data_IF_705555628797
#
_entry.id   IF_705555628797
#
_cell.length_a   1.000
_cell.length_b   1.000
_cell.length_c   1.000
_cell.angle_alpha   90.00
_cell.angle_beta   90.00
_cell.angle_gamma   90.00
#
_symmetry.space_group_name_H-M   'P 1'
#
loop_
_entity.id
_entity.type
_entity.pdbx_description
1 polymer ?
#
# COMPACT_ATOMS: atom_id res chain seq x y z
N UNK A 1 -12.28 24.67 13.48
CA UNK A 1 -13.43 23.24 13.67
C UNK A 1 -12.89 22.40 12.71
N UNK A 2 -12.16 21.51 13.75
CA UNK A 2 -11.37 20.74 13.55
C UNK A 2 -11.57 19.65 12.59
N UNK A 3 -11.17 19.33 11.05
CA UNK A 3 -11.25 18.07 10.15
C UNK A 3 -11.36 16.67 11.29
N UNK A 4 -11.05 16.09 11.95
CA UNK A 4 -10.97 15.36 13.09
C UNK A 4 -12.59 14.93 13.83
N UNK A 5 -12.91 16.12 14.32
CA UNK A 5 -14.09 16.49 14.95
C UNK A 5 -15.20 16.11 13.69
N UNK A 6 -15.00 16.71 12.68
CA UNK A 6 -15.94 16.21 11.67
C UNK A 6 -16.35 14.76 10.84
N UNK A 7 -15.16 14.06 10.80
CA UNK A 7 -14.77 12.55 10.82
C UNK A 7 -15.44 11.50 11.66
N UNK A 8 -14.87 11.90 12.76
CA UNK A 8 -15.77 11.32 13.96
C UNK A 8 -17.48 11.68 14.42
N UNK A 9 -17.83 12.64 13.63
CA UNK A 9 -19.24 12.35 13.72
C UNK A 9 -19.93 11.36 12.35
N UNK A 10 -19.36 11.20 11.57
CA UNK A 10 -19.90 10.77 10.61
C UNK A 10 -19.32 8.80 10.20
N UNK A 11 -18.19 8.05 11.10
CA UNK A 11 -16.99 7.22 11.38
C UNK A 11 -17.84 6.55 12.39
N UNK A 12 -18.53 5.32 12.63
CA UNK A 12 -19.24 4.80 13.94
C UNK A 12 -17.93 4.94 14.77
N UNK A 13 -18.06 4.12 15.75
CA UNK A 13 -16.95 4.28 17.35
C UNK A 13 -16.00 3.09 16.82
N UNK A 14 -16.38 2.17 15.95
CA UNK A 14 -15.58 0.98 16.10
C UNK A 14 -14.68 0.95 14.73
N UNK A 15 -14.65 2.51 14.12
CA UNK A 15 -13.80 2.45 12.70
C UNK A 15 -12.76 3.71 13.28
N UNK A 16 -12.94 4.55 14.43
CA UNK A 16 -12.45 5.46 14.81
C UNK A 16 -10.72 4.84 14.84
N UNK A 17 -10.77 3.91 15.11
CA UNK A 17 -9.35 3.25 15.08
C UNK A 17 -8.54 3.55 13.68
N UNK A 18 -9.66 3.44 12.33
CA UNK A 18 -9.05 3.67 11.26
C UNK A 18 -8.25 5.20 10.77
N UNK A 19 -8.92 6.19 12.04
CA UNK A 19 -8.67 7.58 11.09
C UNK A 19 -7.48 7.79 12.14
N UNK A 20 -6.59 7.21 12.42
CA UNK A 20 -5.28 7.16 13.58
C UNK A 20 -4.62 7.90 12.82
N UNK A 21 -3.79 8.92 12.28
CA UNK A 21 -3.00 9.22 11.42
C UNK A 21 -1.30 8.86 11.74
N UNK A 22 -1.59 8.26 13.01
CA UNK A 22 -0.03 7.51 13.76
C UNK A 22 -0.14 6.28 12.77
N UNK A 23 -1.52 5.39 12.45
CA UNK A 23 -1.31 3.98 12.05
C UNK A 23 -0.81 4.06 10.74
N UNK A 24 -1.67 5.33 10.08
CA UNK A 24 -1.44 5.78 8.59
C UNK A 24 0.04 5.97 8.38
N UNK A 25 0.78 6.73 9.00
CA UNK A 25 2.07 7.21 9.00
C UNK A 25 3.00 6.03 8.80
N UNK A 26 3.03 5.26 9.37
CA UNK A 26 3.35 3.85 10.06
C UNK A 26 3.05 2.98 8.64
N UNK A 27 1.69 2.63 8.37
CA UNK A 27 1.75 2.11 7.02
C UNK A 27 2.86 2.30 5.85
N UNK A 28 2.84 3.49 5.45
CA UNK A 28 3.63 4.42 4.61
C UNK A 28 4.61 4.24 4.65
N UNK A 29 5.54 4.10 6.13
CA UNK A 29 7.00 3.79 6.52
C UNK A 29 7.18 2.52 5.97
N UNK A 30 6.26 1.66 6.24
CA UNK A 30 6.23 0.01 5.55
C UNK A 30 6.40 0.27 4.16
N UNK A 31 5.41 0.86 3.45
CA UNK A 31 5.47 1.01 2.16
C UNK A 31 7.02 1.33 1.38
N UNK A 32 7.36 2.78 2.48
CA UNK A 32 8.90 2.82 1.44
C UNK A 32 9.74 1.76 2.03
N UNK A 33 9.67 1.06 3.02
CA UNK A 33 10.77 0.33 3.43
C UNK A 33 10.41 -0.87 2.32
N UNK A 34 9.29 -1.20 1.93
CA UNK A 34 9.00 -2.21 0.86
C UNK A 34 9.55 -1.87 -0.76
N UNK A 35 9.20 -0.66 -0.97
CA UNK A 35 10.13 0.14 -2.32
C UNK A 35 11.46 -0.09 -2.34
N UNK A 36 11.69 0.08 -0.82
CA UNK A 36 13.77 0.09 -0.81
C UNK A 36 13.94 -1.57 -1.11
N UNK A 37 13.06 -2.29 -0.41
CA UNK A 37 13.65 -3.95 -0.51
C UNK A 37 13.61 -4.41 -2.03
N UNK A 38 12.14 -3.55 -2.64
CA UNK A 38 11.99 -4.49 -4.11
C UNK A 38 13.12 -4.03 -4.71
N UNK A 39 13.63 -2.68 -5.27
CA UNK A 39 14.83 -1.80 -5.96
C UNK A 39 15.97 -2.56 -5.21
N UNK A 40 16.32 -3.01 -3.78
CA UNK A 40 17.75 -3.36 -3.91
C UNK A 40 17.37 -5.27 -4.33
N UNK A 41 16.44 -5.85 -4.39
CA UNK A 41 16.73 -7.25 -4.81
C UNK A 41 16.52 -6.92 -6.83
N UNK A 42 15.90 -5.75 -7.33
CA UNK A 42 15.95 -5.89 -8.63
C UNK A 42 17.65 -5.52 -8.87
N UNK A 43 17.73 -4.55 -8.44
CA UNK A 43 19.39 -4.52 -8.67
C UNK A 43 20.39 -5.28 -8.66
N UNK A 44 20.37 -5.96 -7.01
CA UNK A 44 21.10 -7.26 -7.19
C UNK A 44 21.16 -8.31 -8.37
N UNK A 45 19.89 -8.84 -8.38
CA UNK A 45 19.82 -9.76 -9.18
C UNK A 45 19.94 -9.58 -10.42
N UNK A 46 19.70 -7.76 -11.09
CA UNK A 46 19.85 -7.58 -12.78
C UNK A 46 21.57 -7.40 -12.52
N UNK A 47 21.91 -6.58 -11.68
CA UNK A 47 23.77 -6.04 -11.71
C UNK A 47 24.57 -6.96 -11.51
N UNK A 48 24.30 -7.65 -10.10
CA UNK A 48 24.95 -8.72 -9.63
C UNK A 48 24.77 -10.08 -10.41
N UNK A 49 23.83 -10.69 -10.62
CA UNK A 49 23.75 -12.23 -11.50
C UNK A 49 23.13 -12.06 -12.69
N UNK A 50 22.95 -11.16 -13.31
CA UNK A 50 22.35 -10.62 -15.11
C UNK A 50 21.07 -11.61 -14.92
N UNK A 51 20.31 -11.23 -14.12
CA UNK A 51 19.04 -11.84 -14.19
C UNK A 51 18.06 -11.50 -14.99
N UNK A 52 17.68 -11.77 -16.33
CA UNK A 52 16.51 -10.84 -16.41
C UNK A 52 15.41 -9.83 -15.67
N UNK A 53 14.99 -8.84 -16.28
CA UNK A 53 14.83 -7.55 -15.77
C UNK A 53 13.39 -7.94 -15.32
N UNK A 54 12.35 -8.67 -15.98
CA UNK A 54 11.08 -9.47 -15.72
C UNK A 54 11.22 -9.86 -14.34
N UNK A 55 11.89 -11.04 -14.29
CA UNK A 55 12.29 -11.77 -13.38
C UNK A 55 12.62 -11.43 -11.90
N UNK A 56 13.83 -10.70 -12.28
CA UNK A 56 14.55 -9.84 -10.60
C UNK A 56 13.52 -8.84 -10.30
N UNK A 57 12.10 -8.21 -10.97
CA UNK A 57 11.16 -7.56 -10.49
C UNK A 57 10.13 -8.02 -10.17
N UNK A 58 9.59 -9.44 -10.62
CA UNK A 58 9.10 -10.28 -10.19
C UNK A 58 9.39 -10.43 -8.81
N UNK A 59 10.99 -11.41 -8.18
CA UNK A 59 10.99 -11.34 -7.15
C UNK A 59 11.35 -10.55 -5.87
N UNK A 60 11.90 -8.64 -6.64
CA UNK A 60 11.82 -7.91 -5.72
C UNK A 60 10.26 -7.34 -5.59
N UNK A 61 9.39 -7.18 -6.20
CA UNK A 61 7.98 -7.20 -5.73
C UNK A 61 7.31 -8.42 -4.82
N UNK A 62 7.86 -9.72 -4.88
CA UNK A 62 7.61 -10.22 -3.69
C UNK A 62 8.02 -10.29 -2.75
N UNK A 63 9.71 -10.05 -2.14
CA UNK A 63 9.96 -9.67 -1.26
C UNK A 63 9.63 -8.84 -0.59
N UNK A 64 9.15 -7.24 -1.11
CA UNK A 64 8.79 -6.29 -1.01
C UNK A 64 7.43 -6.81 -0.14
N UNK A 65 6.82 -6.88 -0.94
CA UNK A 65 5.26 -7.67 -0.02
C UNK A 65 5.63 -8.64 1.14
N UNK A 66 6.57 -9.40 0.92
CA UNK A 66 7.08 -10.28 2.10
C UNK A 66 7.06 -9.24 3.57
N UNK A 67 8.05 -8.42 3.10
CA UNK A 67 9.02 -7.62 4.17
C UNK A 67 8.05 -6.51 4.74
N UNK A 68 7.16 -5.84 4.19
CA UNK A 68 5.73 -5.43 4.37
C UNK A 68 4.73 -5.32 5.18
N UNK A 69 4.66 -7.39 5.10
CA UNK A 69 3.51 -8.07 5.58
C UNK A 69 4.35 -8.08 7.03
N UNK A 70 5.50 -8.72 7.09
CA UNK A 70 6.23 -8.93 8.43
C UNK A 70 6.60 -7.92 9.74
N UNK A 71 7.05 -6.68 8.59
CA UNK A 71 6.89 -5.25 9.54
C UNK A 71 5.31 -5.40 9.97
N UNK A 72 4.01 -4.94 9.37
CA UNK A 72 3.13 -4.76 9.84
C UNK A 72 2.62 -5.73 10.84
N UNK A 73 2.90 -6.91 10.63
CA UNK A 73 2.86 -8.31 11.57
C UNK A 73 3.32 -7.92 12.96
N UNK A 74 4.86 -7.44 13.19
CA UNK A 74 5.43 -7.78 14.20
C UNK A 74 5.86 -6.43 15.06
N UNK A 75 5.22 -4.90 14.02
CA UNK A 75 4.96 -3.67 15.06
C UNK A 75 3.53 -3.15 14.94
N UNK A 76 3.16 -2.74 13.08
CA UNK A 76 2.01 -2.22 13.42
C UNK A 76 0.55 -2.68 13.89
N UNK A 77 0.79 -4.20 13.61
CA UNK A 77 -0.55 -4.94 14.50
C UNK A 77 -0.40 -5.83 15.69
N UNK A 78 1.12 -5.80 15.65
CA UNK A 78 1.94 -6.69 16.96
C UNK A 78 1.26 -6.45 18.35
N UNK A 79 0.17 -7.55 18.00
CA UNK A 79 -0.66 -8.07 19.54
C UNK A 79 -2.11 -8.59 18.62
N UNK A 80 -2.52 -7.95 17.41
CA UNK A 80 -3.74 -8.36 17.04
C UNK A 80 -4.04 -9.99 16.52
N UNK A 81 -4.71 -10.53 16.41
CA UNK A 81 -5.45 -11.94 16.28
C UNK A 81 -4.69 -13.09 16.44
N UNK A 82 -4.97 -14.32 16.75
CA UNK A 82 -4.56 -15.82 16.95
C UNK A 82 -3.25 -15.78 16.84
N UNK A 83 -2.72 -16.27 18.11
CA UNK A 83 -0.90 -17.02 17.80
C UNK A 83 -1.24 -18.18 17.14
N UNK A 84 -0.36 -18.75 15.79
CA UNK A 84 -0.67 -19.88 14.87
C UNK A 84 0.07 -19.64 13.79
N UNK A 85 0.66 -20.95 12.87
CA UNK A 85 1.01 -20.81 11.48
C UNK A 85 0.13 -20.62 10.68
N UNK A 86 -1.53 -21.36 11.01
CA UNK A 86 -2.36 -21.20 10.33
C UNK A 86 -3.11 -19.63 10.23
N UNK A 87 -3.37 -19.16 11.25
CA UNK A 87 -3.74 -17.93 10.82
C UNK A 87 -2.45 -16.68 10.53
N UNK A 88 -1.30 -16.87 11.08
CA UNK A 88 -0.22 -16.22 9.95
C UNK A 88 -0.60 -16.49 8.20
N UNK A 89 -0.38 -17.61 8.01
CA UNK A 89 -0.81 -18.12 6.61
C UNK A 89 -2.12 -17.60 6.23
N UNK A 90 -3.03 -17.05 6.52
CA UNK A 90 -3.99 -16.90 6.31
C UNK A 90 -4.22 -15.22 5.77
N UNK A 91 -3.61 -14.31 7.28
CA UNK A 91 -3.48 -13.41 7.02
C UNK A 91 -2.22 -12.63 6.13
N UNK A 92 -1.37 -13.73 5.92
CA UNK A 92 -0.38 -13.28 4.62
C UNK A 92 -1.07 -12.92 3.58
N UNK A 93 -2.04 -14.48 3.04
CA UNK A 93 -2.63 -14.53 1.62
C UNK A 93 -3.53 -13.49 1.40
N UNK A 94 -4.09 -12.90 2.89
CA UNK A 94 -5.09 -11.47 2.79
C UNK A 94 -4.41 -10.71 2.45
N UNK A 95 -3.31 -10.22 3.10
CA UNK A 95 -2.48 -8.80 2.45
C UNK A 95 -2.05 -9.23 0.83
N UNK A 96 -1.53 -10.28 0.51
CA UNK A 96 -1.41 -10.53 -0.98
C UNK A 96 -2.64 -10.07 -2.06
N UNK A 97 -3.84 -11.00 -1.44
CA UNK A 97 -4.98 -10.19 -2.16
C UNK A 97 -5.40 -8.82 -1.55
N UNK A 98 -5.10 -7.76 -0.90
CA UNK A 98 -5.74 -6.70 -0.48
C UNK A 98 -4.77 -6.01 -1.45
N UNK A 99 -3.47 -6.40 -1.52
CA UNK A 99 -2.32 -5.52 -2.55
C UNK A 99 -2.63 -5.69 -4.30
N UNK A 100 -2.99 -6.97 -4.09
CA UNK A 100 -3.35 -6.89 -5.57
C UNK A 100 -4.52 -6.15 -5.69
N UNK A 101 -5.60 -5.95 -5.44
CA UNK A 101 -6.57 -5.18 -5.25
C UNK A 101 -5.98 -3.47 -5.18
N UNK A 102 -5.24 -3.16 -4.56
CA UNK A 102 -4.80 -1.83 -4.33
C UNK A 102 -4.09 -1.35 -5.61
N UNK A 103 -3.06 -2.70 -6.12
CA UNK A 103 -2.46 -2.54 -7.46
C UNK A 103 -3.22 -2.28 -8.66
N UNK A 104 -4.30 -3.30 -8.51
CA UNK A 104 -5.92 -2.66 -9.85
C UNK A 104 -6.31 -1.52 -9.84
N UNK A 105 -6.36 -0.63 -8.34
CA UNK A 105 -7.15 0.56 -8.12
C UNK A 105 -5.84 1.67 -8.82
N UNK A 106 -4.81 1.28 -8.36
CA UNK A 106 -3.76 2.19 -9.23
C UNK A 106 -4.06 2.22 -10.23
N UNK A 107 -3.76 1.17 -11.19
CA UNK A 107 -4.10 1.17 -12.14
C UNK A 107 -5.22 1.83 -13.13
N UNK A 108 -6.61 1.31 -12.38
CA UNK A 108 -7.67 1.88 -12.96
C UNK A 108 -7.37 3.60 -12.50
N UNK A 109 -7.10 3.98 -11.61
CA UNK A 109 -6.73 5.44 -11.14
C UNK A 109 -5.97 6.14 -12.15
N UNK A 110 -4.77 5.47 -12.33
CA UNK A 110 -4.07 6.33 -13.72
C UNK A 110 -4.63 6.32 -14.66
N UNK A 111 -5.07 5.09 -15.51
CA UNK A 111 -6.00 5.26 -16.46
C UNK A 111 -6.67 6.17 -16.67
N UNK A 112 -7.74 5.82 -15.83
CA UNK A 112 -8.70 7.30 -15.61
C UNK A 112 -7.99 8.56 -15.66
N UNK A 113 -7.17 8.75 -15.04
CA UNK A 113 -6.54 10.01 -15.03
C UNK A 113 -5.62 10.58 -16.26
N UNK A 114 -5.26 9.72 -17.50
CA UNK A 114 -4.46 9.34 -18.09
C UNK A 114 -5.36 9.69 -19.59
N UNK A 115 -6.18 8.88 -19.38
CA UNK A 115 -7.22 8.36 -20.63
C UNK A 115 -8.67 9.51 -20.80
N UNK A 116 -8.96 9.72 -19.43
CA UNK A 116 -9.99 10.37 -19.41
C UNK A 116 -10.09 11.81 -19.16
N UNK A 117 -9.10 12.15 -18.55
CA UNK A 117 -8.90 13.64 -18.02
C UNK A 117 -8.05 14.00 -19.18
N UNK A 118 -8.32 15.14 -19.55
CA UNK A 118 -7.27 15.96 -20.98
C UNK A 118 -6.62 17.05 -19.73
N UNK A 119 -5.78 16.94 -18.23
CA UNK A 119 -5.06 17.94 -17.71
C UNK A 119 -4.09 17.60 -18.51
N UNK A 120 -3.18 19.06 -19.06
CA UNK A 120 -2.11 19.12 -19.21
C UNK A 120 -1.39 19.82 -18.33
N UNK A 121 0.19 19.35 -18.65
CA UNK A 121 1.18 19.72 -17.42
C UNK A 121 2.10 19.94 -18.50
N UNK A 122 2.34 21.29 -19.27
CA UNK A 122 3.44 21.68 -19.85
C UNK A 122 4.58 22.49 -18.76
N UNK A 123 5.85 21.60 -18.87
CA UNK A 123 7.01 22.18 -18.09
C UNK A 123 7.88 22.10 -19.64
N UNK A 124 8.25 23.31 -19.74
CA UNK A 124 9.63 23.09 -20.85
C UNK A 124 9.23 22.83 -21.87
N UNK A 125 7.84 22.87 -22.80
CA UNK A 125 7.28 22.79 -23.53
C UNK A 125 7.21 20.86 -23.80
N UNK A 126 6.90 20.59 -22.64
CA UNK A 126 6.50 19.08 -22.76
C UNK A 126 5.74 19.04 -21.76
N UNK A 127 4.50 18.25 -22.30
CA UNK A 127 3.10 17.47 -21.11
C UNK A 127 3.86 16.76 -20.40
N UNK A 128 4.03 17.10 -19.01
CA UNK A 128 4.33 16.11 -18.13
C UNK A 128 3.00 15.48 -17.47
N UNK A 129 1.90 15.11 -17.46
CA UNK A 129 0.62 14.74 -17.01
C UNK A 129 0.78 13.64 -16.40
N UNK A 130 1.39 12.56 -17.02
CA UNK A 130 1.26 11.50 -16.99
C UNK A 130 2.75 10.99 -15.56
N UNK A 131 3.38 11.88 -15.44
CA UNK A 131 4.36 12.24 -14.50
C UNK A 131 3.38 12.28 -13.07
N UNK A 132 2.93 13.07 -12.85
CA UNK A 132 1.99 13.59 -12.01
C UNK A 132 0.75 13.26 -11.90
N UNK A 133 0.13 12.16 -12.61
CA UNK A 133 -1.11 11.22 -12.37
C UNK A 133 -0.77 9.96 -11.84
N UNK A 134 0.98 9.33 -12.18
CA UNK A 134 1.23 8.31 -11.01
C UNK A 134 1.11 8.37 -9.68
N UNK A 135 2.26 9.58 -9.27
CA UNK A 135 1.81 9.56 -7.65
C UNK A 135 0.64 9.53 -7.26
N UNK A 136 -0.19 10.66 -7.90
CA UNK A 136 -1.88 10.35 -7.87
C UNK A 136 -2.37 8.99 -7.64
N UNK A 137 -2.27 7.98 -8.40
CA UNK A 137 -2.44 6.81 -8.19
C UNK A 137 -2.35 6.24 -7.52
N UNK A 138 -0.91 6.53 -7.38
CA UNK A 138 -0.48 5.67 -6.14
C UNK A 138 -0.69 6.11 -4.84
N UNK A 139 -0.86 7.43 -4.31
CA UNK A 139 -1.55 7.96 -3.16
C UNK A 139 -3.09 7.52 -2.40
N UNK A 140 -3.61 7.33 -3.92
CA UNK A 140 -5.23 6.51 -3.85
C UNK A 140 -5.08 5.52 -3.55
N UNK A 141 -4.12 4.42 -4.08
CA UNK A 141 -4.46 3.24 -4.07
C UNK A 141 -3.30 2.96 -2.69
N UNK A 142 -2.62 3.33 -2.29
CA UNK A 142 -1.99 3.89 -0.86
C UNK A 142 -3.42 3.47 0.35
N UNK A 143 -4.13 4.85 0.22
CA UNK A 143 -5.61 4.95 1.04
C UNK A 143 -6.07 3.72 1.24
N UNK A 144 -6.65 3.25 0.05
CA UNK A 144 -7.36 2.02 -0.29
C UNK A 144 -6.88 0.71 0.42
N UNK A 145 -5.44 0.49 0.31
CA UNK A 145 -5.08 -0.58 1.01
C UNK A 145 -4.62 -0.24 2.65
N UNK A 146 -4.90 0.90 3.12
CA UNK A 146 -4.65 1.26 4.50
C UNK A 146 -5.78 1.11 4.71
N UNK A 147 -6.58 1.12 4.14
CA UNK A 147 -8.12 0.90 4.50
C UNK A 147 -8.74 -0.16 4.84
N UNK A 148 -8.23 -1.27 3.40
CA UNK A 148 -9.09 -2.74 3.17
C UNK A 148 -7.59 -3.56 4.25
N UNK A 149 -6.55 -3.16 4.76
CA UNK A 149 -5.81 -4.27 5.31
C UNK A 149 -6.20 -4.04 6.71
N UNK A 150 -6.45 -2.82 6.97
CA UNK A 150 -7.01 -2.30 8.50
C UNK A 150 -8.69 -3.40 8.61
N UNK A 151 -9.75 -3.07 7.93
CA UNK A 151 -10.53 -3.60 7.97
C UNK A 151 -11.13 -5.35 8.26
N UNK A 152 -10.02 -5.46 6.67
CA UNK A 152 -9.82 -7.15 6.32
C UNK A 152 -8.54 -7.74 6.80
N UNK A 153 -7.59 -7.33 6.79
CA UNK A 153 -6.41 -8.29 6.89
C UNK A 153 -6.30 -8.09 8.55
N UNK A 154 -6.25 -6.97 9.38
CA UNK A 154 -6.12 -7.22 10.27
C UNK A 154 -7.50 -6.95 11.74
N UNK A 155 -8.61 -6.64 10.72
CA UNK A 155 -10.10 -6.54 11.67
C UNK A 155 -9.75 -5.81 13.37
N UNK A 156 -9.34 -4.40 12.73
CA UNK A 156 -8.91 -3.58 13.83
C UNK A 156 -10.55 -2.54 14.67
N UNK A 157 -11.54 -3.60 14.13
CA UNK A 157 -12.59 -2.89 14.39
C UNK A 157 -13.39 -4.08 15.43
N UNK A 158 -13.05 -5.50 15.69
CA UNK A 158 -13.35 -6.32 16.27
C UNK A 158 -12.62 -6.46 17.36
N UNK A 159 -11.45 -5.54 17.95
CA UNK A 159 -10.83 -5.71 18.80
C UNK A 159 -11.78 -4.65 20.17
N UNK A 160 -12.52 -4.50 20.27
CA UNK A 160 -13.85 -3.74 21.13
C UNK A 160 -14.25 -4.18 21.55
#
# INVERSE_FOLDING_TARGET
>A
MDIEQQVRRVVPDRFESLVSGVRFGQFVSVGVVGAISDNTVLAVLGLAFGVSDMWAKAAGVETAILVMFLVNEHWTFAGQGDTGRRSFAKRLGKSHLVRSGGVAVQLAVYWLLTQWLTVELVVAGTDLWFIAASPLAIGVAMLVNYVAESIFTWQVHADE
#
